data_IF_036164534785
#
_entry.id   IF_036164534785
#
_cell.length_a   1.000
_cell.length_b   1.000
_cell.length_c   1.000
_cell.angle_alpha   90.00
_cell.angle_beta   90.00
_cell.angle_gamma   90.00
#
_symmetry.space_group_name_H-M   'P 1'
#
loop_
_entity.id
_entity.type
_entity.pdbx_description
1 polymer ?
#
# COMPACT_ATOMS: atom_id res chain seq x y z
N UNK A 1 -22.71 -8.46 4.03
CA UNK A 1 -22.11 -8.86 2.67
C UNK A 1 -21.27 -7.41 1.92
N UNK A 2 -20.50 -7.09 2.37
CA UNK A 2 -19.22 -6.18 2.10
C UNK A 2 -18.11 -7.09 1.68
N UNK A 3 -17.63 -8.21 1.66
CA UNK A 3 -16.40 -9.16 1.63
C UNK A 3 -16.61 -9.49 0.12
N UNK A 4 -17.80 -9.38 -0.66
CA UNK A 4 -17.65 -9.32 -2.30
C UNK A 4 -17.13 -8.16 -3.19
N UNK A 5 -17.52 -7.16 -2.52
CA UNK A 5 -16.71 -5.98 -3.05
C UNK A 5 -15.16 -5.66 -3.01
N UNK A 6 -14.63 -6.43 -2.05
CA UNK A 6 -12.91 -5.92 -1.99
C UNK A 6 -12.57 -7.49 -3.11
N UNK A 7 -13.17 -8.52 -3.28
CA UNK A 7 -12.97 -9.21 -4.35
C UNK A 7 -12.99 -8.87 -5.96
N UNK A 8 -14.46 -8.28 -5.59
CA UNK A 8 -14.52 -7.37 -7.32
C UNK A 8 -13.44 -6.27 -7.52
N UNK A 9 -13.28 -5.61 -6.54
CA UNK A 9 -11.79 -4.14 -7.00
C UNK A 9 -10.56 -5.43 -7.29
N UNK A 10 -10.30 -6.61 -6.80
CA UNK A 10 -8.97 -7.02 -6.53
C UNK A 10 -9.34 -7.02 -8.01
N UNK A 11 -10.53 -7.84 -8.59
CA UNK A 11 -10.52 -8.68 -9.85
C UNK A 11 -10.09 -7.19 -10.98
N UNK A 12 -10.99 -6.16 -10.47
CA UNK A 12 -10.52 -4.81 -11.60
C UNK A 12 -9.24 -5.01 -11.50
N UNK A 13 -8.32 -4.38 -9.92
CA UNK A 13 -6.98 -4.22 -10.11
C UNK A 13 -6.12 -5.12 -11.48
N UNK A 14 -6.55 -6.28 -10.75
CA UNK A 14 -5.87 -7.27 -11.82
C UNK A 14 -5.62 -7.03 -13.50
N UNK A 15 -7.44 -6.62 -13.38
CA UNK A 15 -7.38 -6.46 -15.17
C UNK A 15 -6.43 -5.37 -15.81
N UNK A 16 -6.65 -4.03 -14.98
CA UNK A 16 -6.08 -2.82 -15.18
C UNK A 16 -4.79 -2.86 -15.64
N UNK A 17 -3.98 -3.17 -14.22
CA UNK A 17 -2.86 -3.18 -13.44
C UNK A 17 -1.71 -4.11 -14.44
N UNK A 18 -2.44 -5.69 -14.88
CA UNK A 18 -1.96 -6.73 -15.10
C UNK A 18 -1.22 -7.69 -14.25
N UNK A 19 -0.61 -8.42 -14.31
CA UNK A 19 0.46 -9.53 -13.45
C UNK A 19 1.03 -9.14 -12.22
N UNK A 20 2.40 -8.57 -12.85
CA UNK A 20 3.34 -8.36 -12.49
C UNK A 20 2.94 -6.93 -11.47
N UNK A 21 2.36 -6.37 -11.79
CA UNK A 21 2.22 -5.05 -10.84
C UNK A 21 0.88 -5.96 -9.73
N UNK A 22 -0.12 -6.15 -10.22
CA UNK A 22 -1.20 -6.96 -9.18
C UNK A 22 -0.36 -7.61 -8.38
N UNK A 23 1.23 -8.08 -7.91
CA UNK A 23 1.34 -8.62 -7.22
C UNK A 23 2.08 -7.65 -6.13
N UNK A 24 3.00 -6.68 -7.08
CA UNK A 24 2.64 -5.67 -5.97
C UNK A 24 2.18 -5.12 -5.32
N UNK A 25 0.67 -4.45 -5.51
CA UNK A 25 -0.18 -3.80 -4.96
C UNK A 25 -1.13 -5.01 -4.05
N UNK A 26 -0.66 -6.43 -4.42
CA UNK A 26 -1.02 -7.29 -3.90
C UNK A 26 -0.41 -7.79 -2.19
N UNK A 27 0.79 -7.23 -2.16
CA UNK A 27 1.98 -7.03 -1.11
C UNK A 27 1.46 -6.07 -0.51
N UNK A 28 1.11 -4.99 -0.83
CA UNK A 28 0.68 -3.39 -0.74
C UNK A 28 -0.39 -3.70 0.83
N UNK A 29 -1.41 -4.55 -0.09
CA UNK A 29 -2.23 -4.82 0.70
C UNK A 29 -2.28 -5.36 2.01
N UNK A 30 -1.30 -6.70 2.05
CA UNK A 30 -0.65 -7.39 2.92
C UNK A 30 -0.03 -6.68 4.24
N UNK A 31 1.00 -5.44 3.50
CA UNK A 31 1.37 -4.54 4.34
C UNK A 31 0.23 -3.85 5.34
N UNK A 32 -0.76 -3.32 4.50
CA UNK A 32 -1.95 -2.47 4.93
C UNK A 32 -2.28 -3.40 6.29
N UNK A 33 -2.82 -4.51 5.97
CA UNK A 33 -3.20 -5.34 7.17
C UNK A 33 -2.43 -5.63 8.30
N UNK A 34 -1.31 -5.71 7.99
CA UNK A 34 -0.22 -5.83 8.95
C UNK A 34 -0.46 -4.47 10.45
N UNK A 35 0.18 -3.47 9.15
CA UNK A 35 0.08 -2.09 9.79
C UNK A 35 -1.01 -1.69 10.81
N UNK A 36 -2.37 -2.45 9.98
CA UNK A 36 -3.60 -2.17 10.49
C UNK A 36 -3.16 -2.70 12.26
N UNK A 37 -3.05 -3.89 12.18
CA UNK A 37 -3.46 -4.86 13.04
C UNK A 37 -2.38 -4.22 14.12
N UNK A 38 -1.23 -3.72 13.75
CA UNK A 38 -0.08 -3.62 14.83
C UNK A 38 -0.27 -2.14 15.73
N UNK A 39 -1.45 -1.34 14.90
CA UNK A 39 -1.80 0.08 15.53
C UNK A 39 -2.66 -0.35 16.28
N UNK A 40 -3.76 -1.22 16.28
CA UNK A 40 -5.04 -1.54 16.52
C UNK A 40 -4.38 -2.32 18.46
N UNK A 41 -3.44 -2.67 17.89
CA UNK A 41 -2.50 -3.74 19.61
C UNK A 41 -1.49 -2.60 20.17
N UNK A 42 -0.98 -1.94 19.50
CA UNK A 42 -0.07 -0.83 20.11
C UNK A 42 -1.19 0.39 21.07
N UNK A 43 -2.19 0.53 20.95
CA UNK A 43 -3.02 1.21 21.14
C UNK A 43 -3.44 0.57 23.04
N UNK A 44 -3.82 -0.74 22.77
CA UNK A 44 -4.22 -1.88 23.37
C UNK A 44 -3.78 -1.44 25.08
N UNK A 45 -2.04 -1.48 25.11
CA UNK A 45 -1.46 -1.33 25.94
C UNK A 45 -1.13 -0.14 26.40
N UNK A 46 -1.25 0.94 25.88
CA UNK A 46 -1.28 2.58 25.98
C UNK A 46 -2.57 3.44 26.98
N UNK A 47 -3.61 2.56 27.10
CA UNK A 47 -3.99 2.94 28.40
C UNK A 47 -4.80 4.88 27.98
N UNK A 48 -4.87 5.31 26.63
CA UNK A 48 -4.71 6.54 26.13
C UNK A 48 -6.08 6.94 26.21
N UNK A 49 -6.47 7.98 27.33
CA UNK A 49 -7.90 8.76 26.69
C UNK A 49 -8.51 9.55 25.18
N UNK A 50 -8.13 9.62 24.53
CA UNK A 50 -8.00 9.98 23.20
C UNK A 50 -8.97 8.75 22.67
N UNK A 51 -10.01 9.94 21.66
CA UNK A 51 -11.08 9.33 20.97
C UNK A 51 -10.47 8.06 19.82
N UNK A 52 -10.49 7.20 19.79
CA UNK A 52 -10.15 5.57 18.85
C UNK A 52 -10.20 6.46 17.69
N UNK A 53 -8.93 6.89 16.35
CA UNK A 53 -9.57 7.01 15.32
C UNK A 53 -9.77 5.26 14.88
N UNK A 54 -11.14 4.91 14.27
CA UNK A 54 -11.55 3.43 14.12
C UNK A 54 -11.27 3.44 12.51
N UNK A 55 -10.53 2.49 12.34
CA UNK A 55 -9.36 2.07 10.73
C UNK A 55 -10.81 1.49 10.30
N UNK A 56 -11.20 2.15 8.92
CA UNK A 56 -12.27 1.26 8.53
C UNK A 56 -11.17 0.34 7.17
N UNK A 57 -11.01 -0.72 7.79
CA UNK A 57 -10.25 -2.16 6.87
C UNK A 57 -10.59 -2.14 5.73
N UNK A 58 -11.96 -1.75 4.87
CA UNK A 58 -12.30 -1.70 3.80
C UNK A 58 -12.26 -0.89 2.86
N UNK A 59 -12.23 -0.04 3.43
CA UNK A 59 -11.80 1.23 2.54
C UNK A 59 -9.97 1.92 2.35
N UNK A 60 -9.14 0.87 3.31
CA UNK A 60 -7.80 1.11 3.30
C UNK A 60 -7.21 0.02 2.24
N UNK A 61 -7.97 -1.24 2.28
CA UNK A 61 -7.93 -2.61 1.36
C UNK A 61 -8.21 -2.06 -0.08
N UNK A 62 -9.61 -1.69 -0.36
CA UNK A 62 -9.87 -1.13 -1.16
C UNK A 62 -8.63 0.07 -1.98
N UNK A 63 -8.43 1.09 -0.81
CA UNK A 63 -7.82 2.51 -1.65
C UNK A 63 -5.99 1.45 -2.06
N UNK A 64 -5.79 0.42 -1.23
CA UNK A 64 -4.32 -0.50 -1.60
C UNK A 64 -4.28 -0.77 -3.05
N UNK A 65 -5.93 -1.49 -3.37
CA UNK A 65 -6.07 -1.91 -4.50
C UNK A 65 -5.95 -0.62 -5.90
N UNK A 66 -6.49 0.06 -5.23
CA UNK A 66 -6.48 1.33 -6.29
C UNK A 66 -5.40 2.54 -6.08
N UNK A 67 -4.92 2.26 -5.42
CA UNK A 67 -4.14 3.87 -5.67
C UNK A 67 -2.93 4.17 -6.65
N UNK A 68 -2.38 3.17 -7.54
CA UNK A 68 -1.66 2.60 -8.97
C UNK A 68 -2.15 2.17 -10.01
N UNK A 69 -3.70 2.22 -9.93
CA UNK A 69 -4.34 2.35 -11.30
C UNK A 69 -3.77 2.98 -12.20
N UNK A 70 -4.09 4.21 -12.12
CA UNK A 70 -4.43 5.05 -13.09
C UNK A 70 -2.61 5.10 -14.05
N UNK A 71 -1.72 4.35 -13.47
CA UNK A 71 -0.21 4.19 -13.36
C UNK A 71 -0.15 3.94 -15.11
N UNK A 72 -1.13 2.43 -15.55
CA UNK A 72 -0.85 2.24 -16.45
C UNK A 72 -1.05 3.07 -18.04
N UNK A 73 -1.92 4.04 -17.72
CA UNK A 73 -2.88 4.86 -18.69
C UNK A 73 -1.88 6.40 -18.83
N UNK A 74 -1.71 7.04 -17.52
CA UNK A 74 -1.32 7.75 -17.85
C UNK A 74 0.11 8.28 -16.65
N UNK A 75 0.59 7.07 -16.29
CA UNK A 75 2.50 7.16 -15.78
C UNK A 75 1.95 7.47 -14.64
N UNK A 76 3.43 7.89 -13.71
CA UNK A 76 3.73 8.28 -12.16
C UNK A 76 3.44 9.86 -12.16
N UNK A 77 3.59 10.23 -12.88
CA UNK A 77 2.99 11.92 -12.83
C UNK A 77 2.01 12.35 -12.16
N UNK A 78 1.72 13.03 -10.74
CA UNK A 78 0.20 13.21 -10.37
C UNK A 78 -0.54 11.94 -10.39
N UNK A 79 -0.25 10.81 -10.10
CA UNK A 79 -1.13 9.37 -9.76
C UNK A 79 -1.83 8.89 -9.34
N UNK A 80 -1.65 9.52 -8.26
CA UNK A 80 -2.52 9.84 -6.57
C UNK A 80 -3.91 10.51 -7.12
N UNK A 81 -3.60 11.39 -8.08
CA UNK A 81 -5.10 12.00 -8.46
C UNK A 81 -6.00 11.83 -9.60
N UNK A 82 -5.42 11.02 -10.27
CA UNK A 82 -6.16 10.28 -11.63
C UNK A 82 -6.55 8.62 -11.13
N UNK A 83 -6.00 8.06 -10.23
CA UNK A 83 -5.93 6.79 -9.69
C UNK A 83 -6.99 7.19 -8.90
N UNK A 84 -7.64 7.95 -7.60
CA UNK A 84 -8.27 8.63 -6.98
C UNK A 84 -9.49 8.86 -7.74
N UNK A 85 -9.85 9.64 -8.75
CA UNK A 85 -10.90 9.63 -9.75
C UNK A 85 -11.27 8.44 -10.40
N UNK A 86 -10.27 7.95 -10.65
CA UNK A 86 -10.98 6.16 -11.21
C UNK A 86 -11.26 5.44 -10.47
N UNK A 87 -10.85 5.45 -9.20
CA UNK A 87 -11.70 4.57 -8.01
C UNK A 87 -12.42 4.86 -7.73
N UNK A 88 -12.94 6.37 -7.82
CA UNK A 88 -14.34 7.43 -7.57
C UNK A 88 -15.34 6.93 -8.61
N UNK A 89 -15.04 6.53 -9.90
CA UNK A 89 -15.80 6.59 -11.08
C UNK A 89 -16.14 4.84 -10.62
N UNK A 90 -15.05 4.25 -10.71
CA UNK A 90 -15.22 2.86 -10.40
C UNK A 90 -16.16 1.99 -9.48
N UNK A 91 -15.97 2.65 -8.49
CA UNK A 91 -16.45 2.67 -6.91
C UNK A 91 -18.26 2.63 -6.88
N UNK A 92 -18.32 4.26 -7.57
CA UNK A 92 -19.85 4.81 -7.87
C UNK A 92 -20.86 3.35 -7.98
N UNK A 93 -20.50 3.14 -9.32
CA UNK A 93 -21.21 1.48 -10.07
C UNK A 93 -21.18 0.49 -9.23
N UNK A 94 -20.94 0.08 -7.90
CA UNK A 94 -20.80 -0.72 -7.17
C UNK A 94 -21.86 -0.55 -5.53
N UNK A 95 -22.02 -1.43 -4.88
CA UNK A 95 -23.26 -1.21 -3.95
C UNK A 95 -22.16 -0.64 -2.61
N UNK A 96 -21.44 0.47 -2.85
CA UNK A 96 -20.58 0.63 -1.59
C UNK A 96 -21.28 1.92 -0.56
N UNK A 97 -20.97 2.67 -0.03
CA UNK A 97 -21.50 3.38 0.80
C UNK A 97 -20.78 4.63 0.53
N UNK A 98 -21.26 5.42 0.17
CA UNK A 98 -20.75 7.21 -0.08
C UNK A 98 -19.67 7.54 0.92
N UNK A 99 -19.49 7.39 2.13
CA UNK A 99 -18.84 7.60 3.00
C UNK A 99 -17.77 6.64 2.83
N UNK A 100 -17.72 5.32 2.20
CA UNK A 100 -16.58 4.36 2.09
C UNK A 100 -16.12 4.97 0.97
N UNK A 101 -16.96 5.04 -0.45
CA UNK A 101 -15.94 5.66 -1.18
C UNK A 101 -15.30 7.37 -1.37
N UNK A 102 -15.48 7.96 -0.75
CA UNK A 102 -14.63 9.13 0.34
C UNK A 102 -13.75 8.69 1.09
N UNK A 103 -13.90 7.44 1.73
CA UNK A 103 -12.63 7.35 2.28
C UNK A 103 -11.36 6.65 1.70
N UNK A 104 -11.77 5.93 0.66
CA UNK A 104 -11.15 5.25 -0.23
C UNK A 104 -10.36 6.48 -1.16
N UNK A 105 -11.19 7.17 -1.81
CA UNK A 105 -10.31 8.93 -2.24
C UNK A 105 -9.48 9.38 -1.71
N UNK A 106 -9.55 9.71 -0.24
CA UNK A 106 -9.32 10.81 0.44
C UNK A 106 -7.88 9.67 0.76
N UNK A 107 -7.60 8.60 1.18
CA UNK A 107 -6.67 7.52 1.68
C UNK A 107 -5.77 7.79 0.25
N UNK A 108 -6.37 7.61 -0.88
CA UNK A 108 -5.49 7.76 -2.30
C UNK A 108 -4.87 8.62 -2.37
N UNK A 109 -5.35 9.96 -2.65
CA UNK A 109 -5.15 11.41 -2.37
C UNK A 109 -3.98 11.61 -1.75
N UNK A 110 -4.00 10.68 -0.41
CA UNK A 110 -2.76 10.88 0.88
C UNK A 110 -1.42 10.22 0.54
N UNK A 111 -1.82 9.42 -0.34
CA UNK A 111 -0.24 7.64 0.03
C UNK A 111 0.94 8.45 -0.60
N UNK A 112 1.02 9.33 -1.19
CA UNK A 112 2.19 10.02 -1.81
C UNK A 112 3.04 10.98 -1.14
N UNK A 113 2.24 11.76 -0.09
CA UNK A 113 2.92 12.54 0.72
C UNK A 113 3.37 12.25 1.74
N UNK A 114 4.44 13.03 2.30
CA UNK A 114 4.93 12.24 3.90
C UNK A 114 4.79 14.01 4.99
N UNK A 115 3.55 13.37 5.58
CA UNK A 115 2.76 14.29 6.25
C UNK A 115 3.68 14.32 7.67
N UNK A 116 4.03 15.94 8.10
CA UNK A 116 4.47 15.96 9.19
C UNK A 116 4.28 15.56 10.59
N UNK A 117 4.47 15.42 11.95
CA UNK A 117 3.95 15.36 12.97
C UNK A 117 2.51 15.97 13.30
N UNK A 118 2.69 17.65 13.01
CA UNK A 118 1.42 18.18 13.01
C UNK A 118 0.23 18.25 12.44
N UNK A 119 0.88 17.61 10.93
CA UNK A 119 -0.26 17.67 9.92
C UNK A 119 -1.22 16.24 9.68
N UNK A 120 -0.89 15.00 10.43
CA UNK A 120 -1.16 13.83 10.87
C UNK A 120 -2.54 13.52 11.11
N UNK A 121 -2.87 14.78 12.32
CA UNK A 121 -4.03 14.36 12.89
C UNK A 121 -5.15 14.98 11.45
N UNK A 122 -4.74 15.96 10.52
CA UNK A 122 -5.72 16.19 9.70
C UNK A 122 -6.09 15.45 8.27
N UNK A 123 -5.07 14.19 8.23
CA UNK A 123 -5.03 12.96 7.23
C UNK A 123 -6.00 11.82 7.79
N UNK A 124 -6.90 10.86 6.89
CA UNK A 124 -6.99 9.86 7.23
C UNK A 124 -6.01 8.62 7.74
N UNK A 125 -6.27 8.14 8.61
CA UNK A 125 -5.53 7.61 9.02
C UNK A 125 -5.15 5.86 8.08
N UNK A 126 -6.28 5.65 7.51
CA UNK A 126 -6.31 4.75 6.33
C UNK A 126 -4.82 5.08 5.25
N UNK A 127 -4.97 6.61 4.67
CA UNK A 127 -4.16 7.22 4.12
C UNK A 127 -2.66 6.97 4.37
N UNK A 128 -2.23 7.22 5.50
CA UNK A 128 -1.40 7.04 6.55
C UNK A 128 -0.79 5.75 6.51
N UNK A 129 -1.39 4.69 6.52
CA UNK A 129 -1.13 3.38 6.34
C UNK A 129 -1.06 2.82 5.27
N UNK A 130 -1.36 3.53 4.42
CA UNK A 130 -1.06 3.11 2.75
C UNK A 130 0.51 3.54 2.44
N UNK A 131 0.23 4.93 3.03
CA UNK A 131 1.60 5.62 2.39
C UNK A 131 2.81 4.86 2.89
N UNK A 132 2.95 4.60 3.84
CA UNK A 132 3.98 3.64 5.24
C UNK A 132 3.71 2.21 4.38
N UNK A 133 2.43 1.28 3.71
CA UNK A 133 2.66 0.09 3.03
C UNK A 133 3.18 0.41 1.56
N UNK A 134 3.20 1.15 1.31
CA UNK A 134 3.50 1.33 -0.33
C UNK A 134 5.37 1.43 -0.26
N UNK A 135 5.46 2.57 0.77
CA UNK A 135 7.07 2.23 0.86
C UNK A 135 7.76 1.61 1.33
N UNK A 136 7.03 0.60 2.07
CA UNK A 136 7.85 -0.53 2.98
C UNK A 136 7.56 -1.49 1.65
N UNK A 137 6.99 -1.67 1.19
CA UNK A 137 6.46 -2.47 -0.97
C UNK A 137 7.91 -2.10 -1.33
N UNK A 138 8.16 -0.94 -1.44
CA UNK A 138 9.26 -0.10 -2.70
C UNK A 138 10.73 -0.53 -1.88
N UNK A 139 10.78 -0.56 -0.50
CA UNK A 139 11.87 -0.83 0.36
C UNK A 139 12.11 -2.06 0.13
N UNK A 140 11.12 -3.47 0.43
CA UNK A 140 11.99 -4.61 0.28
C UNK A 140 12.31 -4.74 -1.01
N UNK A 141 12.49 -3.89 -2.48
CA UNK A 141 13.37 -4.40 -3.32
C UNK A 141 15.20 -3.83 -3.11
N UNK A 142 14.96 -2.22 -2.59
CA UNK A 142 15.44 -1.66 -2.12
C UNK A 142 16.73 -2.21 -0.83
N UNK A 143 16.10 -3.03 -0.18
CA UNK A 143 17.02 -3.54 0.57
C UNK A 143 17.74 -4.77 0.15
N UNK A 144 17.15 -5.60 -0.85
CA UNK A 144 18.08 -6.38 -1.77
C UNK A 144 19.14 -5.72 -2.25
N UNK A 145 18.94 -4.63 -2.95
CA UNK A 145 19.99 -3.88 -3.85
C UNK A 145 21.06 -4.06 -2.95
N UNK A 146 21.02 -3.16 -1.98
CA UNK A 146 22.02 -2.58 -0.83
C UNK A 146 22.49 -4.08 0.09
N UNK A 147 22.09 -5.01 -0.10
CA UNK A 147 22.27 -6.63 0.53
C UNK A 147 23.04 -6.60 -0.23
N UNK A 148 23.03 -6.72 -1.36
CA UNK A 148 23.88 -6.97 -3.08
C UNK A 148 25.02 -6.30 -3.24
N UNK A 149 25.35 -4.73 -3.04
CA UNK A 149 25.80 -3.91 -2.81
C UNK A 149 26.98 -4.47 -1.53
N UNK A 150 26.48 -4.37 -0.40
CA UNK A 150 27.49 -4.87 1.24
C UNK A 150 28.12 -5.99 0.68
N UNK A 151 27.29 -7.11 0.36
CA UNK A 151 28.11 -8.52 -0.11
C UNK A 151 29.10 -8.02 -1.06
N UNK A 152 29.27 -7.30 -2.01
CA UNK A 152 30.22 -7.00 -2.89
C UNK A 152 31.09 -6.38 -2.49
N UNK A 153 31.21 -5.69 -1.67
CA UNK A 153 32.05 -4.63 -1.08
C UNK A 153 32.74 -5.17 0.38
N UNK A 154 32.03 -6.16 0.95
CA UNK A 154 32.50 -7.41 1.76
C UNK A 154 33.47 -8.22 1.49
N UNK A 155 33.19 -8.67 0.01
CA UNK A 155 33.89 -10.24 -0.45
C UNK A 155 34.47 -10.01 -2.02
N UNK A 156 34.84 -8.50 -2.12
CA UNK A 156 35.07 -8.13 -3.54
C UNK A 156 36.06 -9.39 -4.50
N UNK A 157 36.61 -9.76 -3.94
CA UNK A 157 37.11 -11.12 -4.55
C UNK A 157 36.65 -12.47 -4.97
N UNK A 158 35.20 -12.25 -4.51
CA UNK A 158 34.69 -13.53 -4.91
C UNK A 158 33.35 -13.73 -5.78
N UNK A 159 33.99 -14.83 -6.91
CA UNK A 159 32.73 -14.85 -7.73
C UNK A 159 31.37 -14.97 -7.43
N UNK A 160 30.65 -13.58 -8.02
CA UNK A 160 29.49 -13.69 -7.68
C UNK A 160 28.31 -14.58 -8.61
N UNK A 161 28.50 -16.14 -8.52
CA UNK A 161 27.61 -16.66 -9.06
C UNK A 161 26.34 -16.65 -8.96
N UNK A 162 25.26 -17.21 -9.62
CA UNK A 162 23.95 -17.60 -9.75
C UNK A 162 23.57 -18.50 -7.98
N UNK A 163 24.16 -19.73 -7.86
CA UNK A 163 24.17 -20.07 -6.89
C UNK A 163 24.31 -18.83 -5.28
N UNK A 164 25.08 -18.37 -5.39
CA UNK A 164 25.60 -17.71 -4.66
C UNK A 164 24.38 -16.55 -4.16
N UNK A 165 24.01 -16.01 -5.34
CA UNK A 165 23.17 -14.98 -5.50
C UNK A 165 21.65 -16.16 -4.52
N UNK A 166 20.75 -16.96 -5.55
CA UNK A 166 20.04 -17.87 -4.93
C UNK A 166 20.28 -18.19 -3.12
N UNK A 167 21.45 -18.91 -2.30
CA UNK A 167 21.19 -18.55 -1.15
C UNK A 167 21.68 -17.27 -0.29
N UNK A 168 21.18 -16.38 -1.09
CA UNK A 168 21.41 -15.05 -0.40
C UNK A 168 19.93 -14.50 -0.45
N UNK A 169 19.27 -14.72 -1.63
CA UNK A 169 18.02 -14.06 -1.65
C UNK A 169 16.85 -14.61 -1.38
N UNK A 170 16.68 -16.28 -1.35
CA UNK A 170 15.73 -17.18 -0.78
C UNK A 170 16.19 -17.84 0.27
N UNK A 171 16.30 -17.27 1.50
CA UNK A 171 16.73 -17.51 2.75
C UNK A 171 15.00 -17.42 3.58
#
# INVERSE_FOLDING_TARGET
METGVVSIVAQHAESVLGKERFRYVSAVVANCKMLALELDGQEEEKGNDKPRQAIDLDALIIAAYLHDISTVAHGFHEHQLESAEMAVEFLMGLNISVERVKKVEQAILAHTTAYASEERESVPIEGRILYDADKLGRLSGLAVVTSLIEFGARYPDRAVTGDVLVRLLLK
#
